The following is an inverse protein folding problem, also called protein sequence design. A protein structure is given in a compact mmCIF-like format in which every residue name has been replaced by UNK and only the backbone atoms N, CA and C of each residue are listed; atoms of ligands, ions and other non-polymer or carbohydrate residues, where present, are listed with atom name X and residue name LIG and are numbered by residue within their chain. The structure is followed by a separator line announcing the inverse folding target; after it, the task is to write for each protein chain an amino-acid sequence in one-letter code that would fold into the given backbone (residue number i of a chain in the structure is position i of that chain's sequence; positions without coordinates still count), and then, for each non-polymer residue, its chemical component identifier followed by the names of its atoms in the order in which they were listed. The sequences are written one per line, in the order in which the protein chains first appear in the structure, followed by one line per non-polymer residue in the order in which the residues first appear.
data_IF_825583267858
#
_entry.id   IF_825583267858
#
_cell.length_a   1.000
_cell.length_b   1.000
_cell.length_c   1.000
_cell.angle_alpha   90.00
_cell.angle_beta   90.00
_cell.angle_gamma   90.00
#
_symmetry.space_group_name_H-M   'P 1'
#
loop_
_entity.id
_entity.type
_entity.pdbx_description
1 polymer ?
#
# COMPACT_ATOMS: atom_id res chain seq x y z
N UNK A 1 -37.52 4.27 40.22
CA UNK A 1 -36.69 3.49 40.18
C UNK A 1 -36.94 3.72 38.60
N UNK A 2 -37.84 3.56 37.90
CA UNK A 2 -37.87 3.06 36.23
C UNK A 2 -37.35 4.09 35.51
N UNK A 3 -36.69 5.44 35.96
CA UNK A 3 -36.16 6.56 35.23
C UNK A 3 -34.77 6.16 35.28
N UNK A 4 -34.50 5.95 36.55
CA UNK A 4 -32.78 5.63 36.92
C UNK A 4 -32.31 4.62 35.69
N UNK A 5 -33.18 3.43 35.15
CA UNK A 5 -33.10 2.49 34.54
C UNK A 5 -32.74 2.75 33.56
N UNK A 6 -33.72 3.71 32.89
CA UNK A 6 -33.73 4.00 31.41
C UNK A 6 -32.51 4.95 31.15
N UNK A 7 -31.85 5.78 32.05
CA UNK A 7 -30.52 6.59 32.29
C UNK A 7 -29.57 5.62 31.57
N UNK A 8 -29.42 4.54 32.37
CA UNK A 8 -28.38 3.87 32.58
C UNK A 8 -27.85 2.54 31.34
N UNK A 9 -29.12 2.74 30.58
CA UNK A 9 -29.37 1.39 29.15
C UNK A 9 -29.13 2.61 28.13
N UNK A 10 -28.67 3.86 28.11
CA UNK A 10 -28.95 4.99 27.50
C UNK A 10 -27.14 4.83 27.01
N UNK A 11 -26.65 4.97 28.39
CA UNK A 11 -25.38 5.39 28.63
C UNK A 11 -24.20 4.16 27.92
N UNK A 12 -25.05 3.00 28.22
CA UNK A 12 -24.44 2.07 27.88
C UNK A 12 -24.29 1.56 26.52
N UNK A 13 -25.76 1.78 25.47
CA UNK A 13 -25.04 2.35 24.04
C UNK A 13 -24.25 3.78 23.79
N UNK A 14 -23.99 4.35 24.39
CA UNK A 14 -23.71 5.94 23.99
C UNK A 14 -21.95 4.83 24.06
N UNK A 15 -21.27 4.20 25.06
CA UNK A 15 -20.13 3.91 24.93
C UNK A 15 -19.90 2.37 23.86
N UNK A 16 -21.09 1.49 23.35
CA UNK A 16 -20.53 1.25 22.79
C UNK A 16 -20.52 2.02 20.93
N UNK A 17 -20.76 3.07 20.71
CA UNK A 17 -20.96 3.69 19.39
C UNK A 17 -19.34 4.25 19.43
N UNK A 18 -18.16 4.22 20.47
CA UNK A 18 -16.81 4.92 20.76
C UNK A 18 -15.77 3.50 20.23
N UNK A 19 -16.01 2.42 20.01
CA UNK A 19 -15.42 1.06 19.75
C UNK A 19 -15.01 1.11 18.10
N UNK A 20 -15.70 1.87 17.29
CA UNK A 20 -14.97 1.43 16.09
C UNK A 20 -14.29 2.43 15.28
N UNK A 21 -13.05 2.43 15.77
CA UNK A 21 -11.88 3.27 15.62
C UNK A 21 -11.07 2.74 14.33
N UNK A 22 -11.30 2.57 13.20
CA UNK A 22 -10.60 1.96 12.50
C UNK A 22 -10.19 3.28 11.94
N UNK A 23 -8.90 3.70 12.32
CA UNK A 23 -7.90 5.18 12.28
C UNK A 23 -8.19 5.04 10.43
N UNK A 24 -8.84 5.88 9.80
CA UNK A 24 -8.24 6.55 8.76
C UNK A 24 -7.15 7.64 9.04
N UNK A 25 -6.07 7.19 7.77
CA UNK A 25 -5.17 8.04 8.04
C UNK A 25 -4.82 8.58 6.62
N UNK A 26 -3.99 9.69 5.98
CA UNK A 26 -3.38 9.93 4.69
C UNK A 26 -1.92 9.41 5.13
N UNK A 27 -1.46 9.00 3.68
CA UNK A 27 -0.29 8.46 3.42
C UNK A 27 0.90 9.28 3.33
N UNK A 28 1.66 9.06 4.07
CA UNK A 28 2.56 10.04 4.63
C UNK A 28 4.07 9.58 4.39
N UNK A 29 4.45 9.99 3.10
CA UNK A 29 6.18 9.49 2.72
C UNK A 29 7.44 10.89 2.85
N UNK A 30 7.94 10.84 4.40
CA UNK A 30 7.82 11.93 4.90
C UNK A 30 9.63 12.69 4.10
N UNK A 31 10.12 11.14 4.09
CA UNK A 31 11.75 11.37 2.99
C UNK A 31 11.51 10.30 1.71
N UNK A 32 11.92 10.68 1.08
CA UNK A 32 12.07 10.36 -0.14
C UNK A 32 13.50 10.14 -0.74
N UNK A 33 14.25 10.71 0.21
CA UNK A 33 15.89 10.91 -0.59
C UNK A 33 16.53 9.04 -0.52
N UNK A 34 15.78 8.06 0.30
CA UNK A 34 16.03 7.11 0.39
C UNK A 34 15.63 6.26 -1.32
N UNK A 35 15.23 6.76 -2.18
CA UNK A 35 14.09 5.92 -3.35
C UNK A 35 15.71 6.09 -4.56
N UNK A 36 16.56 5.34 -4.14
CA UNK A 36 17.39 5.02 -5.05
C UNK A 36 17.24 3.49 -6.35
N UNK A 37 16.61 2.80 -6.04
CA UNK A 37 16.15 1.94 -7.10
C UNK A 37 14.99 1.64 -6.88
N UNK A 38 14.46 1.35 -7.83
CA UNK A 38 12.73 0.70 -7.78
C UNK A 38 12.99 -0.52 -8.97
N UNK A 39 12.41 -1.69 -8.37
CA UNK A 39 11.90 -2.93 -8.98
C UNK A 39 10.50 -3.17 -9.29
N UNK A 40 10.25 -3.09 -10.34
CA UNK A 40 8.70 -3.15 -10.86
C UNK A 40 8.45 -4.89 -11.16
N UNK A 41 7.53 -5.73 -10.63
CA UNK A 41 7.18 -6.65 -11.12
C UNK A 41 5.17 -6.95 -11.47
N UNK A 42 5.24 -7.59 -12.20
CA UNK A 42 3.63 -8.20 -12.86
C UNK A 42 3.25 -9.46 -12.17
N UNK A 43 2.16 -9.81 -11.48
CA UNK A 43 2.64 -10.79 -11.61
C UNK A 43 0.57 -11.42 -11.68
N UNK A 44 0.83 -12.43 -12.75
CA UNK A 44 -0.05 -12.49 -12.96
C UNK A 44 -0.69 -14.56 -12.74
N UNK A 45 -1.74 -14.52 -12.30
CA UNK A 45 -2.37 -16.02 -11.70
C UNK A 45 -1.33 -16.60 -10.38
N UNK A 46 -0.51 -15.77 -9.85
CA UNK A 46 0.32 -15.87 -8.54
C UNK A 46 1.80 -16.69 -9.07
N UNK A 47 2.11 -16.64 -10.42
CA UNK A 47 3.45 -16.72 -11.16
C UNK A 47 4.19 -15.17 -10.89
N UNK A 48 4.92 -15.35 -10.14
CA UNK A 48 5.93 -13.98 -10.55
C UNK A 48 7.29 -14.25 -11.59
N UNK A 49 6.52 -13.90 -12.99
CA UNK A 49 7.70 -13.86 -13.88
C UNK A 49 6.95 -15.04 -14.70
N UNK A 50 5.73 -14.89 -14.93
CA UNK A 50 4.72 -15.32 -15.91
C UNK A 50 4.47 -14.06 -16.98
N UNK A 51 5.12 -12.83 -16.43
CA UNK A 51 4.49 -12.39 -17.59
C UNK A 51 5.30 -10.45 -17.73
N UNK A 52 6.57 -11.54 -17.77
CA UNK A 52 7.89 -10.74 -18.47
C UNK A 52 8.85 -10.67 -17.20
N UNK A 53 10.14 -10.09 -17.86
CA UNK A 53 10.90 -9.51 -16.63
C UNK A 53 10.84 -8.66 -15.87
N UNK A 54 11.22 -8.93 -14.45
CA UNK A 54 11.22 -7.71 -13.59
C UNK A 54 11.86 -6.62 -14.19
N UNK A 55 11.05 -5.07 -14.01
CA UNK A 55 12.05 -3.89 -14.59
C UNK A 55 12.64 -3.36 -13.29
N UNK A 56 13.82 -2.61 -13.91
CA UNK A 56 14.31 -2.50 -12.64
C UNK A 56 14.54 -0.72 -12.84
N UNK A 57 14.60 0.30 -12.24
CA UNK A 57 14.76 2.03 -12.75
C UNK A 57 16.09 2.29 -11.35
N UNK A 58 16.97 2.95 -11.74
CA UNK A 58 17.90 3.35 -10.87
C UNK A 58 17.97 5.16 -11.59
N UNK A 59 18.39 5.77 -9.80
CA UNK A 59 18.66 6.54 -9.68
C UNK A 59 17.60 7.86 -10.57
N UNK A 60 16.53 7.77 -10.74
CA UNK A 60 15.67 8.55 -11.55
C UNK A 60 15.00 9.48 -10.98
N UNK A 61 14.48 10.68 -11.61
CA UNK A 61 13.53 11.52 -10.53
C UNK A 61 12.12 10.75 -11.11
N UNK A 62 11.86 9.81 -11.76
CA UNK A 62 10.84 9.22 -12.01
C UNK A 62 10.01 8.42 -10.46
N UNK A 63 11.09 7.50 -10.23
CA UNK A 63 11.32 7.03 -8.63
C UNK A 63 10.62 8.39 -7.75
N UNK A 64 10.65 9.16 -7.66
CA UNK A 64 10.46 10.60 -6.69
C UNK A 64 8.91 11.23 -7.09
N UNK A 65 8.73 10.71 -8.27
CA UNK A 65 7.38 11.36 -8.83
C UNK A 65 6.65 10.04 -8.48
N UNK A 66 6.48 8.95 -8.65
CA UNK A 66 6.02 7.40 -8.35
C UNK A 66 5.36 7.99 -6.72
N UNK A 67 6.62 8.44 -5.87
CA UNK A 67 6.38 8.21 -4.93
C UNK A 67 5.39 9.21 -4.19
N UNK A 68 5.29 10.64 -5.28
CA UNK A 68 4.70 11.97 -4.57
C UNK A 68 3.24 11.27 -5.65
N UNK A 69 3.06 10.71 -6.33
CA UNK A 69 1.68 10.31 -6.72
C UNK A 69 1.01 9.58 -5.74
N UNK A 70 1.79 8.28 -5.02
CA UNK A 70 0.95 7.79 -4.10
C UNK A 70 1.02 8.35 -2.63
N UNK A 71 1.86 9.38 -2.26
CA UNK A 71 1.38 10.12 -0.99
C UNK A 71 0.40 10.77 -1.34
N UNK A 72 -0.51 11.18 -0.20
CA UNK A 72 -1.62 11.58 0.13
C UNK A 72 -2.81 10.81 0.26
N UNK A 73 -2.76 9.67 -0.48
CA UNK A 73 -3.68 8.48 -0.19
C UNK A 73 -4.48 8.34 0.57
N UNK A 74 -5.91 7.77 1.19
CA UNK A 74 -6.22 7.87 2.28
C UNK A 74 -6.37 6.47 2.15
N UNK A 75 -5.95 6.11 3.41
CA UNK A 75 -5.40 4.25 4.03
C UNK A 75 -5.90 4.29 5.32
N UNK A 76 -5.89 2.76 5.70
CA UNK A 76 -6.41 2.81 7.15
C UNK A 76 -4.99 1.22 6.88
N UNK A 77 -5.09 0.91 8.37
CA UNK A 77 -4.20 -0.22 9.11
C UNK A 77 -4.60 -1.76 7.93
N UNK A 78 -3.58 -1.96 7.58
CA UNK A 78 -3.90 -3.25 6.00
C UNK A 78 -3.67 -4.82 6.77
N UNK A 79 -4.88 -5.35 6.97
CA UNK A 79 -4.27 -6.84 7.28
C UNK A 79 -3.56 -7.56 5.92
N UNK A 80 -2.94 -7.84 6.12
CA UNK A 80 -1.69 -8.81 5.41
C UNK A 80 -2.27 -9.77 4.86
N UNK A 81 -2.82 -10.88 5.23
CA UNK A 81 -2.92 -12.42 4.85
C UNK A 81 -4.11 -11.84 4.29
N UNK A 82 -5.03 -11.21 4.62
CA UNK A 82 -6.32 -10.83 3.67
C UNK A 82 -5.87 -10.19 2.47
N UNK A 83 -5.43 -9.32 2.25
CA UNK A 83 -4.44 -9.04 1.49
C UNK A 83 -3.83 -9.95 0.62
N UNK A 84 -3.05 -10.55 1.00
CA UNK A 84 -2.77 -11.77 0.43
C UNK A 84 -3.55 -12.64 -0.91
N UNK A 85 -4.62 -12.82 0.18
CA UNK A 85 -5.61 -13.88 -0.06
C UNK A 85 -6.33 -13.05 -1.90
N UNK A 86 -5.86 -11.79 -2.03
CA UNK A 86 -6.46 -10.94 -2.78
C UNK A 86 -6.00 -11.33 -4.41
N UNK A 87 -4.29 -10.93 -3.76
CA UNK A 87 -3.51 -11.01 -4.79
C UNK A 87 -3.37 -12.17 -5.78
N UNK A 88 -3.75 -13.05 -4.60
CA UNK A 88 -3.81 -14.98 -5.18
C UNK A 88 -4.49 -14.97 -6.31
N UNK A 89 -5.49 -14.00 -6.44
CA UNK A 89 -6.54 -14.87 -7.07
C UNK A 89 -6.66 -13.59 -8.32
N UNK A 90 -6.80 -12.46 -8.61
CA UNK A 90 -5.97 -11.63 -9.26
C UNK A 90 -4.61 -10.77 -9.85
N UNK A 91 -4.88 -10.12 -10.72
CA UNK A 91 -3.74 -9.53 -11.57
C UNK A 91 -2.96 -8.40 -10.63
N UNK A 92 -1.75 -8.37 -9.98
CA UNK A 92 -1.33 -7.60 -9.29
C UNK A 92 0.04 -7.02 -9.83
N UNK A 93 0.48 -5.67 -9.68
CA UNK A 93 1.55 -4.99 -10.04
C UNK A 93 2.80 -4.95 -8.25
N UNK A 94 3.98 -5.08 -8.15
CA UNK A 94 4.40 -5.06 -7.02
C UNK A 94 5.60 -3.68 -7.53
N UNK A 95 5.25 -2.77 -6.35
CA UNK A 95 6.32 -1.63 -6.69
C UNK A 95 7.36 -1.31 -5.64
N UNK A 96 9.02 -2.07 -5.39
CA UNK A 96 9.99 -1.99 -4.82
C UNK A 96 10.66 -1.19 -4.17
N UNK A 97 10.98 -0.34 -3.47
CA UNK A 97 11.78 0.84 -3.45
C UNK A 97 13.40 0.34 -2.64
N UNK A 98 13.92 1.03 -2.60
CA UNK A 98 15.17 0.51 -1.68
C UNK A 98 16.14 1.52 -1.82
N UNK A 99 16.92 2.11 -0.96
CA UNK A 99 18.46 3.16 -0.65
C UNK A 99 19.77 1.87 -0.87
N UNK A 100 19.50 0.84 -2.00
CA UNK A 100 20.28 -0.17 -2.31
C UNK A 100 20.25 0.28 -4.17
N UNK A 101 22.09 0.22 -4.10
CA UNK A 101 21.91 0.43 -5.60
C UNK A 101 21.25 -0.94 -6.49
N UNK A 102 21.36 -2.14 -5.63
CA UNK A 102 21.40 -3.31 -6.39
C UNK A 102 20.00 -4.16 -5.23
N UNK A 103 18.87 -4.45 -5.86
CA UNK A 103 17.70 -4.74 -5.37
C UNK A 103 18.23 -6.62 -5.56
N UNK A 104 18.10 -7.47 -4.65
CA UNK A 104 18.41 -9.11 -4.82
C UNK A 104 16.93 -9.50 -3.93
N UNK A 105 16.86 -10.79 -4.49
CA UNK A 105 16.02 -11.41 -4.10
C UNK A 105 16.40 -11.72 -2.28
N UNK A 106 15.40 -11.23 -1.30
CA UNK A 106 15.92 -10.81 -0.22
C UNK A 106 16.05 -9.49 0.72
N UNK A 107 16.87 -8.31 -0.33
CA UNK A 107 17.25 -7.37 -0.16
C UNK A 107 16.09 -6.35 0.79
N UNK A 108 16.48 -5.70 1.83
CA UNK A 108 15.49 -4.92 2.36
C UNK A 108 14.70 -3.59 1.80
N UNK A 109 13.56 -4.39 1.86
CA UNK A 109 12.85 -3.17 1.20
C UNK A 109 12.15 -2.05 2.01
N UNK A 110 12.47 -1.05 1.57
CA UNK A 110 11.66 0.04 2.83
C UNK A 110 11.14 0.64 2.55
N UNK A 111 10.63 0.60 1.15
CA UNK A 111 9.10 0.88 1.09
C UNK A 111 8.86 -0.45 -0.11
N UNK A 112 7.34 -0.80 -0.06
CA UNK A 112 6.98 -1.17 -1.40
C UNK A 112 5.66 -1.09 -1.43
N UNK A 113 4.75 -1.23 -2.25
CA UNK A 113 3.59 -1.41 -2.83
C UNK A 113 3.22 -2.09 -3.93
N UNK A 114 1.74 -2.85 -3.55
CA UNK A 114 1.23 -3.58 -4.83
C UNK A 114 -0.28 -2.94 -5.12
N UNK A 115 -0.43 -3.06 -6.24
CA UNK A 115 -1.43 -2.32 -7.18
C UNK A 115 -2.51 -3.39 -7.34
N UNK A 116 -3.84 -3.50 -7.37
CA UNK A 116 -4.75 -4.50 -7.58
C UNK A 116 -5.15 -3.87 -8.85
N UNK A 117 -5.47 -4.89 -10.67
CA UNK A 117 -6.22 -4.07 -11.09
C UNK A 117 -7.80 -2.89 -10.83
N UNK A 118 -8.61 -3.24 -10.07
CA UNK A 118 -9.07 -2.45 -9.39
C UNK A 118 -8.61 -0.82 -8.90
N UNK A 119 -7.52 -0.78 -8.61
CA UNK A 119 -7.04 0.77 -8.08
C UNK A 119 -6.94 0.30 -6.57
N UNK A 120 -7.09 -0.78 -5.84
CA UNK A 120 -6.75 -1.19 -4.69
C UNK A 120 -4.75 -1.25 -4.04
N UNK A 121 -4.68 -0.14 -3.06
CA UNK A 121 -3.54 -0.12 -3.12
C UNK A 121 -3.14 -0.66 -2.05
N UNK A 122 -2.14 -1.22 -1.49
CA UNK A 122 -1.12 -2.24 -0.18
C UNK A 122 0.09 -1.46 -0.23
N UNK A 123 0.10 -0.66 0.61
CA UNK A 123 1.71 -0.30 1.06
C UNK A 123 2.42 -1.15 2.49
N UNK A 124 3.46 -1.23 2.44
CA UNK A 124 4.37 -2.12 3.30
C UNK A 124 5.54 -0.57 3.65
N UNK A 125 5.68 0.03 4.65
CA UNK A 125 7.17 0.47 5.15
C UNK A 125 7.65 -0.10 5.63
N UNK A 126 8.94 -0.31 5.65
CA UNK A 126 9.99 -0.49 6.67
C UNK A 126 10.63 0.61 7.90
N UNK A 127 10.48 1.06 8.90
CA UNK A 127 11.08 2.08 9.24
C UNK A 127 12.48 1.47 10.42
N UNK A 128 12.45 0.45 10.12
CA UNK A 128 14.07 -0.24 10.79
C UNK A 128 13.16 -1.06 11.81
N UNK A 129 12.66 0.00 12.97
CA UNK A 129 11.77 -0.56 14.44
C UNK A 129 10.61 -1.39 13.93
N UNK A 130 9.93 -0.84 12.95
CA UNK A 130 8.36 -1.88 12.75
C UNK A 130 8.13 -1.45 11.27
N UNK A 131 7.48 -3.16 10.78
CA UNK A 131 7.13 -2.87 9.21
C UNK A 131 5.33 -2.22 9.38
N UNK A 132 5.48 -1.52 9.19
CA UNK A 132 3.88 -0.44 8.88
C UNK A 132 3.12 -1.44 7.55
N UNK A 133 2.13 -1.33 8.06
CA UNK A 133 1.10 -2.06 6.67
C UNK A 133 -0.45 -1.38 6.59
N UNK A 134 -0.59 -0.48 5.29
CA UNK A 134 -1.90 0.03 4.82
C UNK A 134 -2.03 -0.37 3.52
N UNK A 135 -3.48 -0.41 3.64
CA UNK A 135 -4.20 -0.51 2.48
C UNK A 135 -5.64 1.15 2.18
N UNK A 136 -5.32 1.21 1.07
CA UNK A 136 -7.03 2.31 0.72
C UNK A 136 -7.59 1.83 0.94
N UNK A 137 -8.61 3.23 1.41
CA UNK A 137 -9.78 3.15 2.21
C UNK A 137 -11.18 3.73 0.69
N UNK A 138 -10.35 3.87 0.11
CA UNK A 138 -10.87 4.26 -1.80
C UNK A 138 -10.19 3.45 -2.91
N UNK A 139 -10.61 3.43 -3.87
CA UNK A 139 -10.40 2.85 -5.50
C UNK A 139 -9.84 3.81 -5.90
N UNK A 140 -8.52 3.95 -6.28
CA UNK A 140 -7.98 4.64 -7.63
C UNK A 140 -7.96 3.95 -9.17
N UNK A 141 -8.69 3.57 -9.71
CA UNK A 141 -9.19 2.47 -10.95
C UNK A 141 -7.58 3.10 -11.79
N UNK A 142 -7.52 5.08 -12.58
CA UNK A 142 -6.90 5.23 -13.44
C UNK A 142 -5.52 5.08 -12.84
N UNK A 143 -5.35 5.00 -11.42
CA UNK A 143 -3.62 5.56 -11.10
C UNK A 143 -2.37 4.07 -11.17
N UNK A 144 -2.87 3.00 -11.66
CA UNK A 144 -2.18 2.01 -12.32
C UNK A 144 -1.51 2.92 -13.79
N UNK A 145 -2.49 3.07 -14.22
CA UNK A 145 -2.31 3.76 -16.13
C UNK A 145 -1.05 5.34 -15.82
N UNK A 146 -1.54 5.81 -14.38
CA UNK A 146 -0.98 7.20 -15.02
C UNK A 146 0.56 6.55 -14.10
N UNK A 147 1.06 5.63 -13.15
CA UNK A 147 2.16 5.12 -13.25
C UNK A 147 2.71 4.54 -13.72
N UNK A 148 2.13 3.75 -14.68
CA UNK A 148 3.39 3.05 -15.89
C UNK A 148 3.39 4.13 -17.27
N UNK A 149 2.69 5.61 -17.58
CA UNK A 149 2.84 6.14 -18.08
C UNK A 149 3.58 6.90 -17.75
N UNK A 150 4.02 7.32 -16.67
CA UNK A 150 4.89 8.13 -15.47
C UNK A 150 6.65 7.34 -15.58
N UNK A 151 6.33 6.38 -15.85
CA UNK A 151 7.37 5.37 -15.26
C UNK A 151 7.79 5.04 -16.81
N UNK A 152 7.39 4.88 -17.71
CA UNK A 152 7.21 4.75 -19.27
C UNK A 152 7.78 3.70 -19.50
N UNK A 153 6.79 2.68 -18.58
CA UNK A 153 6.68 1.13 -18.38
C UNK A 153 5.61 0.29 -19.52
N UNK A 154 6.10 -0.84 -20.31
CA UNK A 154 4.70 -1.53 -20.38
C UNK A 154 4.96 -2.92 -20.65
N UNK A 155 3.89 -3.90 -20.30
CA UNK A 155 3.93 -5.39 -19.72
C UNK A 155 3.22 -6.18 -20.37
#
# INVERSE_FOLDING_TARGET
MYFIQKIISVILILVMLSACSNEEKVLEIKDKSFAETLLINKVVDNVSGSSGEPIVIKEDQRIIKLLTMVEGMNVKKGDYDKFINKLRIRDSYSFSISDEEKLTTGTYVAYSFYVLEDGTFFFIQNTGDAIKRYITTKKYPDMLNKIKETLEIDF
#
